data_IF_504560630392
#
_entry.id   IF_504560630392
#
_cell.length_a   1.000
_cell.length_b   1.000
_cell.length_c   1.000
_cell.angle_alpha   90.00
_cell.angle_beta   90.00
_cell.angle_gamma   90.00
#
_symmetry.space_group_name_H-M   'P 1'
#
loop_
_entity.id
_entity.type
_entity.pdbx_description
1 polymer ?
#
# COMPACT_ATOMS: atom_id res chain seq x y z
N UNK A 1 -16.08 21.94 64.75
CA UNK A 1 -15.75 20.30 64.31
C UNK A 1 -16.49 19.35 63.37
N UNK A 2 -16.74 19.40 62.49
CA UNK A 2 -15.68 18.61 61.27
C UNK A 2 -16.24 18.70 60.35
N UNK A 3 -15.29 18.93 58.52
CA UNK A 3 -15.62 19.90 57.79
C UNK A 3 -16.75 19.02 56.61
N UNK A 4 -16.97 19.66 55.65
CA UNK A 4 -17.31 19.21 54.54
C UNK A 4 -16.70 18.20 53.41
N UNK A 5 -17.40 17.51 52.61
CA UNK A 5 -16.59 17.06 51.55
C UNK A 5 -17.94 17.05 50.10
N UNK A 6 -17.99 17.86 48.96
CA UNK A 6 -18.63 17.32 47.93
C UNK A 6 -18.17 16.56 46.82
N UNK A 7 -18.14 15.31 46.18
CA UNK A 7 -18.01 14.55 45.84
C UNK A 7 -18.31 15.17 44.15
N UNK A 8 -17.08 15.79 43.63
CA UNK A 8 -16.86 16.08 42.06
C UNK A 8 -16.27 15.32 41.43
N UNK A 9 -17.17 14.62 40.95
CA UNK A 9 -16.47 13.37 39.50
C UNK A 9 -15.89 14.29 38.62
N UNK A 10 -14.61 14.18 38.29
CA UNK A 10 -14.32 15.02 36.99
C UNK A 10 -13.90 13.66 36.15
N UNK A 11 -14.82 13.78 35.51
CA UNK A 11 -14.30 12.73 34.24
C UNK A 11 -13.58 13.46 33.04
N UNK A 12 -12.34 12.85 33.45
CA UNK A 12 -11.53 13.08 31.94
C UNK A 12 -11.73 12.49 30.91
N UNK A 13 -12.30 13.10 30.24
CA UNK A 13 -12.43 12.92 28.86
C UNK A 13 -11.06 13.31 27.86
N UNK A 14 -10.38 11.81 28.51
CA UNK A 14 -9.23 11.61 27.04
C UNK A 14 -9.57 11.82 25.73
N UNK A 15 -9.73 12.87 25.01
CA UNK A 15 -9.65 13.11 23.73
C UNK A 15 -8.24 12.85 23.29
N UNK A 16 -8.57 11.47 22.81
CA UNK A 16 -7.59 11.08 21.88
C UNK A 16 -7.37 11.77 21.07
N UNK A 17 -6.42 12.67 20.17
CA UNK A 17 -6.11 13.36 19.25
C UNK A 17 -6.16 11.84 18.01
N UNK A 18 -6.45 12.24 16.78
CA UNK A 18 -5.89 11.32 15.52
C UNK A 18 -4.55 10.94 15.26
N UNK A 19 -4.78 9.77 15.53
CA UNK A 19 -3.15 9.53 14.87
C UNK A 19 -2.22 9.93 13.77
N UNK A 20 -1.81 10.94 13.67
CA UNK A 20 -1.62 11.45 12.36
C UNK A 20 -0.34 10.58 12.36
N UNK A 21 -0.48 9.44 10.68
CA UNK A 21 0.37 8.83 10.37
C UNK A 21 1.60 9.52 9.13
N UNK A 22 2.27 10.24 9.41
CA UNK A 22 3.28 10.44 8.25
C UNK A 22 4.05 9.46 7.47
N UNK A 23 3.87 9.64 6.24
CA UNK A 23 4.35 9.19 4.72
C UNK A 23 5.29 9.37 4.49
N UNK A 24 6.73 8.69 4.18
CA UNK A 24 7.61 9.60 3.49
C UNK A 24 7.28 8.84 2.17
N UNK A 25 7.18 9.26 0.88
CA UNK A 25 7.53 9.63 -0.49
C UNK A 25 8.83 9.63 -0.47
N UNK A 26 9.83 8.54 -1.14
CA UNK A 26 11.07 8.60 -2.05
C UNK A 26 10.89 8.43 -3.55
N UNK A 27 11.33 8.43 -4.45
CA UNK A 27 11.24 8.46 -5.66
C UNK A 27 12.26 8.11 -5.71
N UNK A 28 12.19 6.68 -6.86
CA UNK A 28 13.38 6.33 -7.18
C UNK A 28 14.38 7.13 -8.41
N UNK A 29 15.17 6.84 -8.80
CA UNK A 29 15.93 7.34 -9.89
C UNK A 29 15.17 6.91 -11.08
N UNK A 30 15.16 7.68 -12.42
CA UNK A 30 14.63 6.42 -13.44
C UNK A 30 15.63 5.84 -14.26
N UNK A 31 14.84 4.63 -14.27
CA UNK A 31 15.52 3.37 -14.85
C UNK A 31 15.82 2.51 -13.65
N UNK A 32 15.60 2.87 -12.40
CA UNK A 32 15.92 1.44 -11.66
C UNK A 32 15.02 0.54 -11.73
N UNK A 33 15.76 -0.91 -11.51
CA UNK A 33 14.97 -1.87 -11.58
C UNK A 33 15.17 -2.67 -10.93
N UNK A 34 16.56 -2.82 -9.55
CA UNK A 34 16.61 -3.49 -8.63
C UNK A 34 16.91 -2.54 -7.21
N UNK A 35 16.92 -3.51 -6.28
CA UNK A 35 16.84 -2.48 -4.89
C UNK A 35 17.96 -3.67 -4.08
N UNK A 36 18.53 -3.21 -3.27
CA UNK A 36 19.58 -3.57 -2.44
C UNK A 36 18.92 -4.05 -1.02
N UNK A 37 17.42 -3.70 -0.64
CA UNK A 37 16.74 -3.71 0.35
C UNK A 37 16.39 -5.41 0.41
N UNK A 38 16.66 -6.15 1.79
CA UNK A 38 15.97 -7.13 2.21
C UNK A 38 14.69 -7.23 3.07
N UNK A 39 14.20 -8.17 2.06
CA UNK A 39 12.49 -8.31 3.26
C UNK A 39 12.15 -9.85 3.33
N UNK A 40 11.07 -9.85 4.32
CA UNK A 40 10.78 -10.95 4.97
C UNK A 40 9.91 -11.36 4.70
N UNK A 41 9.44 -10.82 3.52
CA UNK A 41 8.28 -11.31 2.53
C UNK A 41 8.32 -10.55 1.27
N UNK A 42 7.96 -11.00 0.06
CA UNK A 42 7.71 -10.05 -0.98
C UNK A 42 6.88 -10.56 -2.42
N UNK A 43 6.09 -9.37 -2.36
CA UNK A 43 5.19 -9.25 -3.41
C UNK A 43 5.67 -8.30 -4.60
N UNK A 44 5.80 -8.94 -5.82
CA UNK A 44 6.17 -8.16 -7.31
C UNK A 44 5.10 -7.77 -8.10
N UNK A 45 4.78 -6.21 -7.99
CA UNK A 45 3.66 -5.50 -9.13
C UNK A 45 4.34 -5.83 -10.32
N UNK A 46 3.35 -6.61 -11.21
CA UNK A 46 2.95 -7.25 -12.34
C UNK A 46 2.15 -6.59 -13.06
N UNK A 47 1.79 -5.85 -14.33
CA UNK A 47 1.06 -5.29 -15.22
C UNK A 47 1.11 -6.17 -16.46
N UNK A 48 1.94 -6.80 -16.58
CA UNK A 48 2.24 -7.18 -18.39
C UNK A 48 0.56 -7.65 -19.06
N UNK A 49 0.53 -8.35 -18.05
CA UNK A 49 -0.89 -8.97 -18.28
C UNK A 49 -2.39 -8.36 -18.80
N UNK A 50 -2.17 -6.85 -18.33
CA UNK A 50 -2.63 -5.58 -18.26
C UNK A 50 -3.11 -4.94 -19.62
N UNK A 51 -4.40 -4.47 -20.08
CA UNK A 51 -4.22 -3.73 -21.27
C UNK A 51 -4.18 -2.03 -21.00
N UNK A 52 -3.68 -2.02 -21.67
CA UNK A 52 -3.17 -0.06 -21.86
C UNK A 52 -4.43 0.61 -21.75
N UNK A 53 -4.82 1.46 -21.13
CA UNK A 53 -5.73 2.36 -20.81
C UNK A 53 -6.21 2.72 -19.86
N UNK A 54 -6.97 3.66 -19.33
CA UNK A 54 -7.68 4.39 -17.77
C UNK A 54 -8.79 3.65 -17.22
N UNK A 55 -9.01 3.96 -16.32
CA UNK A 55 -10.15 3.33 -15.36
C UNK A 55 -10.32 1.90 -15.02
N UNK A 56 -9.20 1.48 -14.85
CA UNK A 56 -9.38 -0.26 -14.65
C UNK A 56 -9.14 -0.53 -12.67
N UNK A 57 -9.51 -1.76 -12.79
CA UNK A 57 -9.83 -1.82 -11.70
C UNK A 57 -9.35 -3.39 -11.54
N UNK A 58 -9.06 -3.89 -10.68
CA UNK A 58 -8.28 -5.33 -10.78
C UNK A 58 -7.76 -5.80 -9.31
N UNK A 59 -7.86 -6.93 -8.80
CA UNK A 59 -7.37 -7.74 -7.54
C UNK A 59 -5.86 -8.41 -8.15
N UNK A 60 -5.11 -8.27 -7.58
CA UNK A 60 -3.52 -9.02 -7.86
C UNK A 60 -3.36 -9.56 -6.57
N UNK A 61 -2.84 -10.62 -6.74
CA UNK A 61 -1.40 -11.35 -5.14
C UNK A 61 -0.03 -11.33 -5.39
N UNK A 62 0.47 -10.63 -6.17
CA UNK A 62 1.72 -9.78 -6.58
C UNK A 62 2.40 -11.01 -6.45
N UNK A 63 2.52 -11.71 -7.01
CA UNK A 63 3.06 -13.10 -6.99
C UNK A 63 2.77 -14.50 -6.16
N UNK A 64 2.01 -14.07 -4.75
CA UNK A 64 2.33 -14.62 -3.72
C UNK A 64 1.53 -15.91 -3.61
N UNK A 65 0.78 -15.97 -4.57
CA UNK A 65 -0.18 -17.02 -4.19
C UNK A 65 -0.09 -18.69 -3.49
N UNK A 66 1.78 -18.61 -4.00
CA UNK A 66 2.12 -19.76 -3.10
C UNK A 66 3.06 -20.06 -1.82
N UNK A 67 2.76 -18.78 -1.58
CA UNK A 67 3.91 -18.48 -0.65
C UNK A 67 3.67 -18.74 0.84
N UNK A 68 4.15 -18.82 2.01
CA UNK A 68 3.36 -18.63 3.48
C UNK A 68 3.04 -17.20 3.33
N UNK A 69 3.36 -16.03 3.16
CA UNK A 69 3.06 -14.97 3.55
C UNK A 69 1.61 -14.34 1.92
N UNK A 70 0.25 -14.26 1.93
CA UNK A 70 -0.32 -13.95 1.06
C UNK A 70 -0.28 -12.10 0.56
N UNK A 71 -0.01 -11.93 0.19
CA UNK A 71 -0.12 -10.28 -0.03
C UNK A 71 -1.27 -10.21 -1.25
N UNK A 72 -2.38 -9.17 -1.32
CA UNK A 72 -3.51 -8.93 -1.86
C UNK A 72 -3.47 -7.44 -1.88
N UNK A 73 -3.82 -7.02 -3.25
CA UNK A 73 -3.74 -5.58 -3.77
C UNK A 73 -5.15 -5.82 -4.32
N UNK A 74 -5.66 -4.57 -4.12
CA UNK A 74 -6.77 -3.51 -5.24
C UNK A 74 -6.93 -2.52 -5.32
N UNK A 75 -6.77 -2.63 -7.11
CA UNK A 75 -6.16 -1.48 -7.59
C UNK A 75 -7.60 -0.94 -8.32
N UNK A 76 -8.29 0.33 -7.98
CA UNK A 76 -9.28 1.02 -8.35
C UNK A 76 -9.02 2.56 -9.68
N UNK A 77 -9.48 2.51 -10.70
CA UNK A 77 -9.32 4.25 -11.54
C UNK A 77 -8.01 4.26 -11.72
N UNK A 78 -7.46 2.85 -12.22
CA UNK A 78 -5.94 2.99 -12.52
C UNK A 78 -6.10 2.93 -13.93
N UNK A 79 -4.92 3.57 -14.38
CA UNK A 79 -4.07 4.00 -15.76
C UNK A 79 -2.70 2.90 -16.26
N UNK A 80 -3.30 2.05 -17.16
CA UNK A 80 -1.94 1.28 -17.40
C UNK A 80 -1.67 2.27 -18.68
N UNK A 81 -0.28 2.07 -18.89
CA UNK A 81 0.44 2.67 -20.50
C UNK A 81 1.75 1.63 -20.61
N UNK A 82 2.26 1.94 -21.47
CA UNK A 82 3.00 1.01 -22.10
C UNK A 82 4.39 1.35 -21.67
N UNK A 83 5.67 0.37 -20.96
CA UNK A 83 6.95 1.10 -20.83
C UNK A 83 7.70 2.32 -21.48
N UNK A 84 8.08 3.23 -20.60
CA UNK A 84 8.86 3.49 -21.28
C UNK A 84 9.69 4.49 -20.24
N UNK A 85 10.46 5.90 -20.23
CA UNK A 85 11.56 5.94 -19.26
C UNK A 85 11.44 6.38 -17.57
N UNK A 86 10.07 6.40 -17.71
CA UNK A 86 9.02 6.44 -16.43
C UNK A 86 8.61 4.86 -15.71
N UNK A 87 8.55 4.28 -16.30
CA UNK A 87 8.20 3.09 -16.08
C UNK A 87 8.26 1.79 -16.54
N UNK A 88 7.85 0.52 -16.43
CA UNK A 88 7.87 -0.33 -16.81
C UNK A 88 9.50 -0.91 -17.27
N UNK A 89 9.53 -2.39 -16.16
CA UNK A 89 10.82 -2.76 -15.87
C UNK A 89 11.29 -3.21 -16.89
N UNK A 90 12.81 -2.79 -17.22
CA UNK A 90 13.84 -2.99 -18.69
C UNK A 90 12.86 -2.68 -20.07
N UNK A 91 11.82 -1.72 -20.06
CA UNK A 91 11.29 -0.61 -21.35
C UNK A 91 10.68 -1.68 -22.16
N UNK A 92 10.10 -2.80 -20.98
CA UNK A 92 9.16 -3.86 -22.01
C UNK A 92 7.52 -3.87 -20.93
N UNK A 93 6.66 -4.67 -21.12
CA UNK A 93 5.64 -4.63 -20.67
C UNK A 93 4.89 -3.43 -20.35
N UNK A 94 4.12 -3.17 -19.10
CA UNK A 94 3.26 -1.86 -19.10
C UNK A 94 2.86 -1.49 -17.59
N UNK A 95 2.89 -0.71 -16.97
CA UNK A 95 3.22 0.20 -15.62
C UNK A 95 1.68 0.89 -15.38
N UNK A 96 1.32 0.79 -13.79
CA UNK A 96 0.43 1.89 -13.81
C UNK A 96 0.99 3.44 -13.42
N UNK A 97 0.15 4.27 -14.06
CA UNK A 97 0.56 5.87 -13.24
C UNK A 97 -0.55 6.41 -12.83
N UNK A 98 -0.26 7.46 -12.06
CA UNK A 98 -1.31 8.35 -11.70
C UNK A 98 -1.16 10.25 -12.51
N UNK A 99 0.07 10.11 -13.24
CA UNK A 99 -0.31 11.54 -14.09
C UNK A 99 -1.80 12.09 -14.66
N UNK A 100 -2.49 11.26 -14.61
CA UNK A 100 -3.43 11.72 -15.52
C UNK A 100 -4.40 12.86 -14.51
N UNK A 101 -4.14 13.00 -13.52
CA UNK A 101 -4.49 13.71 -12.59
C UNK A 101 -6.19 13.44 -11.76
N UNK A 102 -6.43 11.93 -11.79
CA UNK A 102 -7.31 11.30 -10.83
C UNK A 102 -6.22 10.79 -9.67
N UNK A 103 -5.47 9.88 -10.61
CA UNK A 103 -4.61 9.23 -9.08
C UNK A 103 -5.65 7.84 -9.70
N UNK A 104 -5.02 7.16 -8.18
CA UNK A 104 -6.03 6.08 -8.64
C UNK A 104 -5.78 4.80 -6.86
N UNK A 105 -6.75 4.52 -6.55
CA UNK A 105 -6.76 3.58 -5.14
C UNK A 105 -6.37 2.62 -4.93
N UNK A 106 -5.07 2.67 -4.09
CA UNK A 106 -4.55 0.63 -3.73
C UNK A 106 -4.83 0.39 -2.44
N UNK A 107 -5.90 -0.37 -2.11
CA UNK A 107 -5.50 -1.19 -0.95
C UNK A 107 -4.79 -2.52 -1.19
N UNK A 108 -3.95 -2.57 0.06
CA UNK A 108 -3.17 -3.58 0.32
C UNK A 108 -3.46 -4.18 1.71
N UNK A 109 -3.49 -5.57 1.42
CA UNK A 109 -3.46 -5.76 2.89
C UNK A 109 -1.94 -7.84 2.51
N UNK A 110 -1.74 -8.03 3.70
CA UNK A 110 -1.00 -9.38 3.56
C UNK A 110 -1.35 -10.13 5.08
N UNK A 111 -1.37 -11.51 4.69
CA UNK A 111 -1.66 -12.38 5.66
C UNK A 111 -0.58 -13.71 6.05
N UNK A 112 -0.93 -14.35 6.69
CA UNK A 112 -0.07 -15.47 7.12
C UNK A 112 -1.60 -16.30 6.16
N UNK A 113 -0.77 -17.68 5.30
CA UNK A 113 -1.54 -18.48 4.46
C UNK A 113 -2.18 -19.23 5.28
N UNK A 114 -1.73 -20.02 6.56
CA UNK A 114 -2.12 -20.75 7.38
C UNK A 114 -2.94 -20.43 8.74
N UNK A 115 -3.02 -19.68 9.23
CA UNK A 115 -3.54 -18.89 10.81
C UNK A 115 -4.29 -17.86 10.05
N UNK A 116 -4.35 -16.98 8.45
CA UNK A 116 -4.88 -15.80 8.36
C UNK A 116 -5.14 -14.81 8.82
N UNK A 117 -4.04 -14.59 9.65
CA UNK A 117 -3.41 -13.39 10.95
C UNK A 117 -2.90 -12.38 9.86
N UNK A 118 -2.96 -11.11 10.35
CA UNK A 118 -2.95 -9.74 9.45
C UNK A 118 -1.11 -9.88 9.66
N UNK A 119 -0.54 -9.58 8.61
CA UNK A 119 1.08 -9.18 8.51
C UNK A 119 0.63 -7.69 7.86
N UNK A 120 2.02 -7.23 8.67
CA UNK A 120 2.02 -4.90 8.22
C UNK A 120 2.89 -5.24 6.63
N UNK A 121 2.14 -4.29 5.97
CA UNK A 121 2.71 -4.18 4.69
C UNK A 121 4.03 -2.87 4.50
N UNK A 122 4.39 -2.69 4.06
CA UNK A 122 5.30 -1.77 3.39
C UNK A 122 5.53 -1.97 1.66
N UNK A 123 4.64 -1.22 1.37
CA UNK A 123 4.45 -0.43 -0.44
C UNK A 123 5.46 0.41 -0.65
N UNK A 124 6.74 -0.46 -1.54
CA UNK A 124 7.96 0.68 -2.38
C UNK A 124 7.45 0.74 -3.83
N UNK A 125 7.25 2.07 -4.32
CA UNK A 125 6.80 2.11 -6.23
C UNK A 125 7.03 3.89 -6.27
#
# INVERSE_FOLDING_TARGET
MIRKTLLSAAAFALTGGAAHASFLVTYEAPKAVNTTASFDYKGVENFDSRSVGSNQTFTTDFGTAADLTKITGTYQSVEILKADVWGGAGNTGNYAVTFSGGGYDLTLSAQDAATSAAKPVTYFG
#
